data_IF_033555346189
#
_entry.id   IF_033555346189
#
_cell.length_a   1.000
_cell.length_b   1.000
_cell.length_c   1.000
_cell.angle_alpha   90.00
_cell.angle_beta   90.00
_cell.angle_gamma   90.00
#
_symmetry.space_group_name_H-M   'P 1'
#
loop_
_entity.id
_entity.type
_entity.pdbx_description
1 polymer ?
#
# COMPACT_ATOMS: atom_id res chain seq x y z
N UNK A 1 -44.02 25.76 27.53
CA UNK A 1 -42.77 24.93 26.98
C UNK A 1 -41.79 25.12 26.62
N UNK A 2 -41.00 24.89 27.22
CA UNK A 2 -39.59 25.22 26.69
C UNK A 2 -39.01 24.10 25.77
N UNK A 3 -38.80 24.07 24.45
CA UNK A 3 -37.82 23.29 23.58
C UNK A 3 -36.26 23.91 24.25
N UNK A 4 -35.64 22.55 24.34
CA UNK A 4 -34.01 22.92 25.11
C UNK A 4 -33.53 22.37 23.98
N UNK A 5 -32.72 23.13 22.87
CA UNK A 5 -32.19 23.12 21.45
C UNK A 5 -31.07 22.12 22.64
N UNK A 6 -30.77 20.80 21.81
CA UNK A 6 -29.67 19.52 22.05
C UNK A 6 -28.66 20.45 21.56
N UNK A 7 -27.33 20.51 21.93
CA UNK A 7 -26.04 21.02 21.97
C UNK A 7 -25.44 20.72 20.82
N UNK A 8 -25.85 21.96 19.95
CA UNK A 8 -25.06 21.62 18.52
C UNK A 8 -23.65 22.13 18.92
N UNK A 9 -22.69 21.29 18.19
CA UNK A 9 -21.24 21.55 17.90
C UNK A 9 -20.17 19.85 19.39
N UNK A 10 -21.33 19.25 19.41
CA UNK A 10 -20.15 18.30 20.28
C UNK A 10 -19.39 17.26 19.03
N UNK A 11 -18.00 17.17 19.37
CA UNK A 11 -16.79 16.45 18.42
C UNK A 11 -17.48 15.15 18.49
N UNK A 12 -18.43 14.37 17.84
CA UNK A 12 -18.14 13.23 17.74
C UNK A 12 -16.58 12.64 17.29
N UNK A 13 -16.30 12.22 18.08
CA UNK A 13 -14.77 10.61 17.93
C UNK A 13 -15.21 9.88 17.20
N UNK A 14 -15.19 9.99 15.91
CA UNK A 14 -15.54 8.36 15.64
C UNK A 14 -14.50 7.41 16.20
N UNK A 15 -15.51 6.22 16.65
CA UNK A 15 -14.63 4.78 17.20
C UNK A 15 -13.95 4.24 16.11
N UNK A 16 -12.78 4.80 15.66
CA UNK A 16 -12.19 4.58 14.29
C UNK A 16 -10.97 4.06 15.29
N UNK A 17 -10.49 3.25 15.95
CA UNK A 17 -9.49 2.52 16.14
C UNK A 17 -8.21 2.62 15.62
N UNK A 18 -8.51 2.80 14.13
CA UNK A 18 -7.33 2.80 13.01
C UNK A 18 -6.44 3.68 12.61
N UNK A 19 -7.09 4.94 13.39
CA UNK A 19 -6.20 6.09 13.21
C UNK A 19 -4.92 6.70 14.43
N UNK A 20 -4.35 5.41 14.91
CA UNK A 20 -2.42 5.29 15.34
C UNK A 20 -1.73 5.94 14.39
N UNK A 21 -1.30 7.03 14.06
CA UNK A 21 -0.98 7.28 12.55
C UNK A 21 0.92 7.03 12.21
N UNK A 22 1.13 6.54 13.41
CA UNK A 22 2.98 6.41 13.46
C UNK A 22 2.99 4.69 13.43
N UNK A 23 1.50 3.59 13.87
CA UNK A 23 1.69 2.63 13.94
C UNK A 23 1.68 2.11 12.24
N UNK A 24 0.76 3.31 11.58
CA UNK A 24 -0.22 2.76 10.24
C UNK A 24 1.18 3.44 9.28
N UNK A 25 2.13 3.61 9.39
CA UNK A 25 2.43 4.04 8.03
C UNK A 25 4.02 3.04 8.13
N UNK A 26 4.11 2.19 9.38
CA UNK A 26 5.23 1.26 9.77
C UNK A 26 4.70 -0.25 8.76
N UNK A 27 3.12 -0.13 9.31
CA UNK A 27 2.64 -1.56 9.00
C UNK A 27 2.28 -1.29 6.98
N UNK A 28 2.28 0.07 7.05
CA UNK A 28 2.08 0.25 5.24
C UNK A 28 3.19 -0.41 4.56
N UNK A 29 4.14 0.37 5.12
CA UNK A 29 5.94 -0.03 4.46
C UNK A 29 5.94 -1.04 4.34
N UNK A 30 5.38 -1.85 5.57
CA UNK A 30 6.03 -3.72 5.52
C UNK A 30 4.46 -4.33 4.75
N UNK A 31 3.40 -4.01 4.89
CA UNK A 31 3.01 -4.15 3.64
C UNK A 31 3.46 -3.90 1.95
N UNK A 32 3.75 -3.33 2.07
CA UNK A 32 4.49 -2.71 0.44
C UNK A 32 5.80 -3.70 -0.10
N UNK A 33 6.67 -3.95 1.29
CA UNK A 33 7.56 -4.71 1.38
C UNK A 33 7.23 -6.33 1.22
N UNK A 34 6.23 -6.87 1.80
CA UNK A 34 5.90 -7.79 1.71
C UNK A 34 5.39 -7.90 0.18
N UNK A 35 4.65 -6.97 -0.21
CA UNK A 35 4.09 -7.51 -1.39
C UNK A 35 5.59 -7.41 -2.93
N UNK A 36 6.26 -6.94 -2.31
CA UNK A 36 6.93 -6.67 -3.46
C UNK A 36 8.65 -8.01 -3.18
N UNK A 37 8.56 -8.62 -1.96
CA UNK A 37 9.26 -10.07 -1.51
C UNK A 37 8.59 -11.35 -2.31
N UNK A 38 7.18 -10.97 -2.65
CA UNK A 38 6.53 -11.81 -3.00
C UNK A 38 6.29 -11.94 -4.48
N UNK A 39 6.01 -10.84 -5.33
CA UNK A 39 5.87 -10.39 -6.74
C UNK A 39 7.10 -10.62 -7.30
N UNK A 40 8.19 -9.61 -6.65
CA UNK A 40 9.53 -9.34 -7.31
C UNK A 40 10.52 -10.97 -8.25
N UNK A 41 10.32 -11.95 -7.31
CA UNK A 41 11.08 -13.24 -7.41
C UNK A 41 10.14 -13.50 -9.38
N UNK A 42 8.91 -13.47 -9.04
CA UNK A 42 7.96 -14.67 -9.81
C UNK A 42 7.77 -13.67 -11.14
N UNK A 43 7.70 -12.41 -11.16
CA UNK A 43 8.01 -11.13 -12.22
C UNK A 43 9.23 -11.35 -12.99
N UNK A 44 10.66 -11.67 -12.17
CA UNK A 44 11.63 -11.71 -13.41
C UNK A 44 11.85 -12.98 -13.78
N UNK A 45 11.29 -14.52 -13.09
CA UNK A 45 11.27 -15.62 -13.47
C UNK A 45 10.27 -15.43 -15.38
N UNK A 46 9.66 -14.22 -14.63
CA UNK A 46 8.74 -14.69 -15.86
C UNK A 46 8.96 -13.89 -17.28
N UNK A 47 10.15 -12.65 -16.98
CA UNK A 47 10.41 -11.81 -17.77
C UNK A 47 11.64 -12.91 -18.23
N UNK A 48 12.51 -13.39 -17.25
CA UNK A 48 13.36 -14.39 -18.43
C UNK A 48 13.07 -15.36 -19.11
N UNK A 49 11.78 -15.66 -19.34
CA UNK A 49 11.22 -16.42 -20.46
C UNK A 49 10.86 -16.12 -22.02
N UNK A 50 10.39 -14.56 -21.87
CA UNK A 50 10.72 -13.79 -23.15
C UNK A 50 11.58 -14.29 -24.42
N UNK A 51 10.59 -14.67 -25.49
CA UNK A 51 11.35 -14.79 -26.55
C UNK A 51 12.71 -14.19 -26.54
N UNK A 52 14.09 -14.17 -27.09
CA UNK A 52 15.57 -13.03 -27.13
C UNK A 52 14.74 -11.97 -28.14
N UNK A 53 14.97 -10.79 -28.34
CA UNK A 53 15.82 -9.87 -27.18
C UNK A 53 14.74 -9.53 -25.86
N UNK A 54 13.47 -9.33 -26.23
CA UNK A 54 12.61 -8.96 -24.90
C UNK A 54 13.31 -8.93 -23.50
N UNK A 55 13.61 -10.34 -23.31
CA UNK A 55 13.86 -10.78 -22.28
C UNK A 55 15.15 -9.68 -21.90
N UNK A 56 16.18 -9.34 -22.46
CA UNK A 56 17.05 -8.33 -22.06
C UNK A 56 16.69 -7.04 -22.29
N UNK A 57 15.75 -6.61 -23.22
CA UNK A 57 14.94 -5.27 -23.25
C UNK A 57 14.17 -4.68 -21.98
N UNK A 58 13.60 -5.64 -21.51
CA UNK A 58 12.81 -5.99 -20.75
C UNK A 58 13.42 -5.70 -19.02
N UNK A 59 15.03 -6.59 -19.22
CA UNK A 59 15.45 -6.77 -17.89
C UNK A 59 16.37 -4.87 -18.01
N UNK A 60 16.58 -4.83 -18.72
CA UNK A 60 17.10 -3.56 -18.81
C UNK A 60 16.37 -1.75 -18.15
N UNK A 61 14.99 -2.28 -18.67
CA UNK A 61 13.98 -1.20 -18.34
C UNK A 61 13.49 -1.29 -16.70
N UNK A 62 14.19 -2.58 -16.30
CA UNK A 62 13.38 -2.76 -14.94
C UNK A 62 14.68 -2.67 -14.19
N UNK A 63 16.14 -1.77 -14.74
CA UNK A 63 17.44 -1.70 -13.99
C UNK A 63 17.87 -3.31 -13.97
N UNK A 64 17.82 -3.93 -14.25
CA UNK A 64 18.52 -5.33 -13.46
C UNK A 64 19.99 -5.38 -14.21
N UNK A 65 20.08 -4.94 -15.25
CA UNK A 65 21.02 -4.98 -16.34
C UNK A 65 21.56 -3.73 -16.85
#
# INVERSE_FOLDING_TARGET
MSSTTGTRGESVTPANPAFDTVADTADVTALLERGRALSAPVLRAAVDRLAPPMDTVAAYHFGWI
#
